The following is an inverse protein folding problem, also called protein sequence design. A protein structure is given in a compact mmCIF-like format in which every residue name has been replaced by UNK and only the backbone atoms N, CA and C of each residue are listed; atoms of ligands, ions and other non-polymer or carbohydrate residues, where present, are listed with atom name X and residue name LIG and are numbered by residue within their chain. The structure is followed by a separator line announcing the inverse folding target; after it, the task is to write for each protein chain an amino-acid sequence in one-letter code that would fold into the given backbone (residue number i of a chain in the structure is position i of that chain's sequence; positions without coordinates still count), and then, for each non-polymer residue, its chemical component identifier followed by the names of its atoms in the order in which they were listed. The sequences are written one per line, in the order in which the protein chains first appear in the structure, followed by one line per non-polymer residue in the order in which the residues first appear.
data_IF_553664261402
#
_entry.id   IF_553664261402
#
_cell.length_a   1.000
_cell.length_b   1.000
_cell.length_c   1.000
_cell.angle_alpha   90.00
_cell.angle_beta   90.00
_cell.angle_gamma   90.00
#
_symmetry.space_group_name_H-M   'P 1'
#
loop_
_entity.id
_entity.type
_entity.pdbx_description
1 polymer ?
#
# COMPACT_ATOMS: atom_id res chain seq x y z
N UNK A 1 -0.82 1.24 -29.53
CA UNK A 1 -1.95 2.27 -29.90
C UNK A 1 -1.91 2.99 -28.14
N UNK A 2 -1.54 4.02 -28.68
CA UNK A 2 -1.33 5.11 -27.89
C UNK A 2 -2.76 5.55 -27.70
N UNK A 3 -2.30 5.35 -26.07
CA UNK A 3 -3.94 5.85 -25.01
C UNK A 3 -4.18 7.16 -25.16
N UNK A 4 -4.55 8.36 -25.77
CA UNK A 4 -4.76 9.37 -25.75
C UNK A 4 -5.77 9.80 -24.25
N UNK A 5 -4.52 10.24 -23.88
CA UNK A 5 -4.95 11.03 -22.27
C UNK A 5 -6.90 11.72 -22.07
N UNK A 6 -6.95 11.21 -20.88
CA UNK A 6 -8.45 11.30 -20.45
C UNK A 6 -8.04 12.80 -20.65
N UNK A 7 -9.13 13.56 -20.69
CA UNK A 7 -9.11 15.13 -20.87
C UNK A 7 -9.42 15.60 -19.64
N UNK A 8 -8.97 15.11 -18.46
CA UNK A 8 -8.80 15.35 -16.91
C UNK A 8 -7.53 14.29 -16.58
N UNK A 9 -7.08 14.00 -17.09
CA UNK A 9 -5.57 13.71 -17.16
C UNK A 9 -4.83 15.24 -17.45
N UNK A 10 -5.35 16.01 -18.25
CA UNK A 10 -4.83 16.93 -18.66
C UNK A 10 -4.97 18.30 -17.88
N UNK A 11 -5.07 17.94 -16.38
CA UNK A 11 -5.77 18.91 -15.78
C UNK A 11 -4.99 18.87 -14.62
N UNK A 12 -4.23 19.63 -13.96
CA UNK A 12 -3.44 19.48 -12.52
C UNK A 12 -3.83 21.02 -11.88
N UNK A 13 -3.71 20.83 -10.63
CA UNK A 13 -3.13 21.89 -9.40
C UNK A 13 -2.02 22.53 -9.79
N UNK A 14 -2.06 23.61 -9.19
CA UNK A 14 -0.70 24.33 -9.61
C UNK A 14 0.36 23.34 -8.49
N UNK A 15 0.43 22.93 -7.55
CA UNK A 15 0.59 22.39 -6.67
C UNK A 15 1.48 20.74 -7.17
N UNK A 16 0.32 20.02 -7.83
CA UNK A 16 0.40 18.75 -8.47
C UNK A 16 1.58 19.16 -9.46
N UNK A 17 1.50 19.93 -10.41
CA UNK A 17 2.15 20.28 -11.50
C UNK A 17 4.05 20.58 -10.59
N UNK A 18 3.90 21.48 -9.98
CA UNK A 18 5.25 21.62 -9.36
C UNK A 18 5.84 20.22 -8.78
N UNK A 19 4.78 19.37 -8.08
CA UNK A 19 5.33 18.06 -7.60
C UNK A 19 5.94 16.95 -8.73
N UNK A 20 5.20 16.53 -10.25
CA UNK A 20 5.51 16.30 -11.38
C UNK A 20 6.16 16.71 -11.83
N UNK A 21 6.90 17.99 -11.99
CA UNK A 21 7.80 18.37 -12.73
C UNK A 21 9.22 19.04 -12.29
N UNK A 22 8.87 18.94 -10.92
CA UNK A 22 10.46 19.77 -10.25
C UNK A 22 11.32 19.24 -10.72
N UNK A 23 11.87 18.90 -11.13
CA UNK A 23 13.17 17.12 -11.42
C UNK A 23 13.21 17.64 -12.92
N UNK A 24 12.09 17.57 -13.98
CA UNK A 24 11.89 17.20 -15.10
C UNK A 24 13.55 17.59 -15.88
N UNK A 25 14.09 18.61 -15.35
CA UNK A 25 15.09 18.80 -16.27
C UNK A 25 16.54 18.46 -15.97
N UNK A 26 17.13 17.77 -14.75
CA UNK A 26 18.04 16.93 -14.06
C UNK A 26 17.78 16.72 -12.36
N UNK A 27 18.10 15.46 -12.24
CA UNK A 27 17.82 15.10 -10.52
C UNK A 27 18.24 15.98 -9.84
N UNK A 28 19.54 16.37 -9.82
CA UNK A 28 20.31 17.50 -8.79
C UNK A 28 19.63 19.37 -9.10
N UNK A 29 18.69 19.63 -9.71
CA UNK A 29 17.91 20.72 -9.68
C UNK A 29 16.70 20.89 -9.80
N UNK A 30 16.02 20.73 -9.09
CA UNK A 30 14.73 21.10 -9.16
C UNK A 30 14.26 22.67 -9.30
N UNK A 31 13.58 22.94 -10.28
CA UNK A 31 12.80 24.11 -10.62
C UNK A 31 12.40 25.11 -9.52
N UNK A 32 12.77 26.41 -9.51
CA UNK A 32 12.07 26.70 -8.19
C UNK A 32 10.67 27.77 -8.58
N UNK A 33 10.16 28.16 -7.33
CA UNK A 33 8.46 28.71 -7.37
C UNK A 33 8.94 29.95 -8.73
N UNK A 34 9.50 30.68 -8.84
CA UNK A 34 9.55 31.77 -9.60
C UNK A 34 9.94 30.71 -11.19
N UNK A 35 10.89 30.31 -10.94
CA UNK A 35 10.89 29.69 -12.21
C UNK A 35 9.66 28.70 -12.89
N UNK A 36 8.80 28.41 -12.58
CA UNK A 36 7.34 27.90 -12.68
C UNK A 36 6.18 28.85 -12.96
N UNK A 37 6.72 30.25 -12.13
CA UNK A 37 5.99 31.16 -12.29
C UNK A 37 5.91 31.64 -14.00
N UNK A 38 7.40 31.48 -14.35
CA UNK A 38 7.78 32.26 -15.23
C UNK A 38 7.23 31.61 -16.76
N UNK A 39 7.44 29.86 -16.35
CA UNK A 39 7.46 29.03 -17.39
C UNK A 39 6.04 28.44 -17.34
N UNK A 40 5.00 28.91 -17.06
CA UNK A 40 3.40 28.83 -16.88
C UNK A 40 3.13 30.16 -17.41
N UNK A 41 3.92 31.11 -17.37
CA UNK A 41 3.36 32.36 -17.87
C UNK A 41 3.78 32.39 -19.07
N UNK A 42 4.96 31.50 -20.15
CA UNK A 42 5.55 31.33 -21.44
C UNK A 42 4.76 30.68 -22.30
N UNK A 43 4.69 29.48 -21.32
CA UNK A 43 3.49 28.02 -21.86
C UNK A 43 2.22 28.78 -22.28
N UNK A 44 1.48 29.34 -21.51
CA UNK A 44 0.37 29.99 -20.98
C UNK A 44 0.45 31.33 -22.44
N UNK A 45 0.81 32.24 -22.47
CA UNK A 45 0.88 33.33 -23.61
C UNK A 45 1.85 33.31 -24.20
N UNK A 46 2.54 32.81 -24.38
CA UNK A 46 4.23 32.47 -25.36
C UNK A 46 3.93 31.33 -26.67
N UNK A 47 3.29 29.91 -26.03
CA UNK A 47 3.08 29.27 -26.59
C UNK A 47 1.66 28.72 -26.93
N UNK A 48 0.55 29.00 -26.05
CA UNK A 48 -0.38 28.62 -26.10
C UNK A 48 -1.14 27.45 -25.97
N UNK A 49 0.17 26.61 -25.18
CA UNK A 49 -0.01 25.37 -25.51
C UNK A 49 -0.82 24.73 -23.74
N UNK A 50 -1.16 26.00 -22.85
CA UNK A 50 -2.24 25.33 -22.01
C UNK A 50 -2.86 26.81 -21.75
N UNK A 51 -3.52 26.62 -20.50
CA UNK A 51 -4.47 27.16 -20.16
C UNK A 51 -4.52 27.34 -18.67
N UNK A 52 -4.30 28.53 -18.51
CA UNK A 52 -3.85 29.02 -16.83
C UNK A 52 -4.74 30.44 -16.03
N UNK A 53 -5.29 29.70 -14.99
CA UNK A 53 -5.77 31.27 -14.06
C UNK A 53 -4.90 31.34 -13.20
N UNK A 54 -3.39 30.85 -12.90
CA UNK A 54 -3.02 31.09 -11.55
C UNK A 54 -2.78 29.63 -10.19
N UNK A 55 -4.45 29.12 -10.56
CA UNK A 55 -4.50 27.86 -9.68
C UNK A 55 -4.20 26.41 -10.67
N UNK A 56 -5.39 26.52 -11.62
CA UNK A 56 -5.46 25.31 -12.26
C UNK A 56 -4.50 25.67 -13.46
N UNK A 57 -4.35 24.56 -14.01
CA UNK A 57 -3.58 24.74 -15.41
C UNK A 57 -3.92 22.95 -16.41
N UNK A 58 -4.30 23.67 -17.24
CA UNK A 58 -5.31 22.85 -18.25
C UNK A 58 -4.45 22.72 -19.68
N UNK A 59 -3.74 21.27 -19.87
CA UNK A 59 -2.84 21.09 -21.03
C UNK A 59 -4.00 21.57 -22.67
N UNK A 60 -3.77 21.89 -23.76
CA UNK A 60 -3.95 22.18 -24.86
C UNK A 60 -3.50 21.09 -25.93
N UNK A 61 -3.72 19.93 -25.95
CA UNK A 61 -3.15 18.76 -27.13
C UNK A 61 -3.45 19.00 -28.51
N UNK A 62 -4.10 20.10 -28.89
CA UNK A 62 -4.68 20.55 -30.02
C UNK A 62 -5.16 21.98 -30.37
N UNK A 63 -4.90 22.80 -31.12
CA UNK A 63 -5.36 24.28 -30.87
C UNK A 63 -6.43 24.50 -31.17
N UNK A 64 -7.38 23.65 -31.54
CA UNK A 64 -9.00 23.59 -31.48
C UNK A 64 -9.36 23.49 -29.91
N UNK A 65 -8.71 23.47 -28.94
CA UNK A 65 -9.02 22.75 -27.60
C UNK A 65 -9.45 24.13 -26.88
N UNK A 66 -10.41 24.58 -25.95
CA UNK A 66 -11.07 25.79 -25.36
C UNK A 66 -10.12 26.66 -24.74
N UNK A 67 -9.88 27.42 -24.82
CA UNK A 67 -8.65 28.35 -23.93
C UNK A 67 -9.23 28.68 -22.89
N UNK A 68 -10.21 28.57 -22.41
CA UNK A 68 -10.36 28.92 -21.06
C UNK A 68 -10.48 27.76 -20.16
N UNK A 69 -10.73 27.92 -19.02
CA UNK A 69 -10.91 26.93 -17.73
C UNK A 69 -12.14 27.22 -17.05
N UNK A 70 -12.74 25.77 -17.68
CA UNK A 70 -14.17 25.61 -16.81
C UNK A 70 -14.18 25.42 -15.20
N UNK A 71 -15.26 26.05 -14.69
CA UNK A 71 -15.86 25.26 -13.87
C UNK A 71 -15.16 23.75 -13.44
N UNK A 72 -15.85 23.06 -14.20
CA UNK A 72 -15.61 21.46 -13.89
C UNK A 72 -14.22 21.38 -14.17
N UNK A 73 -13.20 22.06 -15.02
CA UNK A 73 -11.74 21.97 -14.93
C UNK A 73 -10.93 22.39 -13.37
N UNK A 74 -11.48 23.48 -12.96
CA UNK A 74 -11.34 23.84 -11.55
C UNK A 74 -11.76 23.16 -10.54
N UNK A 75 -13.04 22.06 -10.83
CA UNK A 75 -13.57 21.30 -9.73
C UNK A 75 -12.39 19.78 -9.94
N UNK A 76 -12.20 19.63 -10.84
CA UNK A 76 -11.08 18.54 -11.26
C UNK A 76 -9.78 18.73 -10.58
N UNK A 77 -9.09 19.54 -10.99
CA UNK A 77 -7.51 20.16 -9.92
C UNK A 77 -8.10 20.03 -8.69
N UNK A 78 -9.40 20.99 -8.27
CA UNK A 78 -9.28 20.65 -7.01
C UNK A 78 -9.26 19.62 -6.00
N UNK A 79 -10.35 18.55 -6.59
CA UNK A 79 -10.22 17.06 -6.26
C UNK A 79 -9.23 16.45 -6.13
N UNK A 80 -8.10 16.60 -7.27
CA UNK A 80 -6.87 15.97 -7.47
C UNK A 80 -5.83 16.73 -6.18
N UNK A 81 -5.97 18.09 -6.32
CA UNK A 81 -5.20 18.49 -5.09
C UNK A 81 -5.45 17.90 -3.29
N UNK A 82 -6.71 17.80 -3.63
CA UNK A 82 -7.45 17.61 -2.05
C UNK A 82 -6.89 16.36 -2.05
N UNK A 83 -7.42 14.97 -2.64
CA UNK A 83 -6.69 13.70 -2.97
C UNK A 83 -5.39 13.69 -2.36
N UNK A 84 -4.66 14.25 -2.95
CA UNK A 84 -2.80 13.81 -2.96
C UNK A 84 -2.49 14.50 -1.54
N UNK A 85 -3.24 15.61 -0.97
CA UNK A 85 -3.14 15.98 0.19
C UNK A 85 -3.43 14.97 1.04
N UNK A 86 -4.85 14.23 0.99
CA UNK A 86 -5.58 13.29 2.24
C UNK A 86 -4.41 11.91 1.70
N UNK A 87 -4.04 11.94 1.06
CA UNK A 87 -3.01 10.27 0.76
C UNK A 87 -1.51 10.71 1.60
N UNK A 88 -1.20 12.25 1.68
CA UNK A 88 -0.25 12.46 2.81
C UNK A 88 -0.64 12.17 3.96
N UNK A 89 -1.83 12.24 4.12
CA UNK A 89 -2.06 12.60 5.82
C UNK A 89 -2.26 10.97 6.36
N UNK A 90 -3.01 10.24 5.09
CA UNK A 90 -3.42 8.68 4.95
C UNK A 90 -1.58 8.28 5.87
N UNK A 91 -0.77 7.90 4.97
CA UNK A 91 0.56 7.89 5.40
C UNK A 91 1.39 8.50 6.49
N UNK A 92 1.10 9.77 7.37
CA UNK A 92 1.32 9.99 8.43
C UNK A 92 0.47 9.27 9.50
N UNK A 93 -0.83 8.99 9.09
CA UNK A 93 -1.32 8.28 10.25
C UNK A 93 -1.13 6.85 10.21
N UNK A 94 -0.90 5.77 9.15
CA UNK A 94 -0.20 4.89 9.01
C UNK A 94 1.56 4.33 10.02
N UNK A 95 2.03 5.19 9.94
CA UNK A 95 3.24 5.74 10.58
C UNK A 95 3.13 5.87 12.15
N UNK A 96 2.29 6.62 12.66
CA UNK A 96 1.90 6.57 13.70
C UNK A 96 1.15 5.88 14.42
N UNK A 97 0.21 4.94 14.11
CA UNK A 97 -0.23 3.67 13.98
C UNK A 97 0.71 2.89 14.80
N UNK A 98 1.95 2.65 13.80
CA UNK A 98 3.07 1.51 14.08
C UNK A 98 3.90 2.19 14.86
N UNK A 99 4.14 3.60 14.86
CA UNK A 99 4.58 3.94 16.19
C UNK A 99 4.11 3.70 17.60
N UNK A 100 2.61 4.04 17.99
CA UNK A 100 2.03 3.55 19.15
C UNK A 100 1.51 2.18 19.15
N UNK A 101 1.88 1.23 18.61
CA UNK A 101 1.97 -0.20 18.33
C UNK A 101 3.43 -0.57 19.12
N UNK A 102 4.06 -0.35 18.30
CA UNK A 102 5.77 -0.41 18.63
C UNK A 102 5.62 -0.19 20.37
N UNK A 103 4.63 1.13 20.89
CA UNK A 103 5.39 1.54 21.79
C UNK A 103 4.14 1.24 23.14
N UNK A 104 3.32 0.45 22.67
CA UNK A 104 2.34 -0.24 23.59
C UNK A 104 3.08 -1.82 23.84
N UNK A 105 3.70 -2.47 22.98
CA UNK A 105 4.71 -3.65 23.42
C UNK A 105 5.47 -3.64 23.89
N UNK A 106 6.72 -2.04 23.97
CA UNK A 106 7.17 -2.16 24.82
C UNK A 106 6.64 -1.80 25.98
N UNK A 107 5.59 -1.06 26.33
CA UNK A 107 5.15 -0.79 27.83
C UNK A 107 4.70 -1.85 28.22
N UNK A 108 3.93 -2.79 27.25
CA UNK A 108 3.41 -4.16 28.56
C UNK A 108 5.06 -4.97 28.47
N UNK A 109 5.70 -5.25 27.51
CA UNK A 109 7.50 -5.96 27.98
C UNK A 109 7.85 -5.21 29.49
N UNK A 110 7.43 -3.70 29.66
CA UNK A 110 8.51 -3.19 30.70
C UNK A 110 7.07 -3.40 31.85
N UNK A 111 6.37 -4.27 32.14
CA UNK A 111 5.13 -4.38 32.77
C UNK A 111 4.16 -2.92 33.25
N UNK A 112 4.06 -1.76 32.25
CA UNK A 112 3.73 -0.88 32.81
C UNK A 112 2.37 -0.49 31.75
N UNK A 113 1.64 -1.45 32.59
CA UNK A 113 0.07 -1.82 32.49
C UNK A 113 -0.62 0.01 31.59
N UNK A 114 -0.38 1.13 32.55
CA UNK A 114 -0.88 1.96 32.13
C UNK A 114 -0.59 2.60 31.04
N UNK A 115 0.84 3.12 30.98
CA UNK A 115 1.62 3.14 29.48
C UNK A 115 0.99 2.49 28.42
N UNK A 116 0.81 1.03 28.49
CA UNK A 116 0.40 0.10 27.40
C UNK A 116 -1.04 0.44 26.88
N UNK A 117 -1.99 0.90 28.24
CA UNK A 117 -3.17 1.05 27.56
C UNK A 117 -3.66 2.63 27.42
N UNK A 118 -2.71 3.33 27.53
CA UNK A 118 -3.00 5.10 27.11
C UNK A 118 -2.02 4.61 25.58
N UNK A 119 -1.28 3.62 24.70
CA UNK A 119 -1.12 3.45 23.67
C UNK A 119 -1.56 2.93 22.94
N UNK A 120 -2.62 1.75 23.48
CA UNK A 120 -3.85 1.54 23.00
C UNK A 120 -4.58 2.09 22.37
N UNK A 121 -5.34 3.38 23.46
CA UNK A 121 -6.30 4.55 22.99
C UNK A 121 -5.81 5.10 22.31
N UNK A 122 -4.89 5.56 21.75
CA UNK A 122 -4.09 6.71 20.81
C UNK A 122 -3.71 5.65 19.47
N UNK A 123 -3.76 4.93 19.66
CA UNK A 123 -4.23 3.53 18.47
C UNK A 123 -5.04 3.67 17.66
N UNK A 124 -6.11 3.30 18.53
CA UNK A 124 -7.78 2.79 18.16
C UNK A 124 -8.59 4.41 17.78
N UNK A 125 -7.88 5.71 18.05
CA UNK A 125 -8.37 7.09 17.89
C UNK A 125 -7.18 7.34 16.65
N UNK A 126 -6.19 7.44 16.32
CA UNK A 126 -5.80 7.12 14.81
C UNK A 126 -6.30 6.36 14.05
N UNK A 127 -6.61 5.02 14.02
CA UNK A 127 -7.29 3.84 13.15
C UNK A 127 -8.53 4.71 12.84
N UNK A 128 -9.34 4.94 14.01
CA UNK A 128 -10.56 5.36 13.19
C UNK A 128 -10.28 6.99 12.68
N UNK A 129 -9.28 7.50 13.27
CA UNK A 129 -9.30 8.86 12.09
C UNK A 129 -8.41 8.23 10.53
N UNK A 130 -7.68 7.67 10.29
CA UNK A 130 -7.19 6.93 9.14
C UNK A 130 -8.66 5.55 8.49
N UNK A 131 -9.29 5.34 9.07
CA UNK A 131 -10.75 5.32 8.36
C UNK A 131 -11.64 6.21 7.74
N UNK A 132 -11.79 7.33 8.49
CA UNK A 132 -12.98 8.26 8.06
C UNK A 132 -11.47 8.83 7.23
N UNK A 133 -10.17 8.64 6.69
CA UNK A 133 -9.64 9.50 5.94
C UNK A 133 -9.85 8.80 4.64
N UNK A 134 -9.68 7.45 4.55
CA UNK A 134 -9.78 6.47 3.79
C UNK A 134 -11.76 6.60 2.94
N UNK A 135 -12.32 7.01 3.68
CA UNK A 135 -13.64 6.78 3.23
C UNK A 135 -13.94 7.88 2.63
N UNK A 136 -13.47 9.46 2.95
CA UNK A 136 -13.48 10.36 2.32
C UNK A 136 -12.83 10.38 1.07
N UNK A 137 -11.20 9.83 0.98
CA UNK A 137 -11.29 9.43 -0.58
C UNK A 137 -11.61 8.35 -1.14
N UNK A 138 -12.17 7.87 -0.92
CA UNK A 138 -13.48 7.16 -1.76
C UNK A 138 -14.71 7.83 -1.89
N UNK A 139 -15.33 8.51 -1.33
CA UNK A 139 -16.13 9.71 -1.68
C UNK A 139 -15.28 10.88 -2.87
N UNK A 140 -14.24 10.79 -2.37
CA UNK A 140 -13.86 12.10 -3.46
C UNK A 140 -13.69 11.49 -5.01
N UNK A 141 -13.21 10.05 -4.93
CA UNK A 141 -13.13 9.32 -6.10
C UNK A 141 -14.46 9.10 -7.57
N UNK A 142 -15.51 8.72 -6.29
CA UNK A 142 -16.68 8.94 -6.89
C UNK A 142 -17.32 10.14 -7.70
N UNK A 143 -17.05 11.30 -7.04
CA UNK A 143 -17.48 12.52 -7.28
C UNK A 143 -16.82 12.72 -8.37
N UNK A 144 -15.09 13.10 -8.50
CA UNK A 144 -14.63 12.55 -9.77
C UNK A 144 -14.50 11.91 -10.92
N UNK A 145 -15.20 10.48 -10.71
CA UNK A 145 -15.89 9.44 -11.91
C UNK A 145 -17.16 10.22 -12.22
N UNK A 146 -18.04 10.69 -11.68
CA UNK A 146 -19.29 11.52 -11.76
C UNK A 146 -19.43 12.87 -12.57
N UNK A 147 -18.10 13.57 -12.18
CA UNK A 147 -17.83 15.02 -12.76
C UNK A 147 -17.23 14.37 -14.45
N UNK A 148 -16.97 13.34 -14.54
CA UNK A 148 -15.74 13.01 -15.63
C UNK A 148 -17.10 12.40 -16.46
N UNK A 149 -18.20 11.43 -16.11
CA UNK A 149 -19.37 11.06 -17.01
C UNK A 149 -20.51 12.57 -17.17
N UNK A 150 -20.28 13.39 -16.23
CA UNK A 150 -21.10 14.71 -16.35
C UNK A 150 -20.11 15.15 -17.78
N UNK A 151 -18.87 15.34 -18.10
CA UNK A 151 -18.57 15.85 -19.06
C UNK A 151 -18.71 15.37 -20.28
N UNK A 152 -18.51 13.99 -20.33
CA UNK A 152 -18.92 13.23 -21.56
C UNK A 152 -20.56 13.54 -22.04
N UNK A 153 -21.23 13.05 -20.99
CA UNK A 153 -22.49 13.71 -21.42
C UNK A 153 -23.27 15.19 -21.59
N UNK A 154 -22.52 15.86 -21.65
CA UNK A 154 -22.28 17.11 -22.64
C UNK A 154 -21.89 17.15 -23.86
N UNK A 155 -20.75 16.39 -24.44
CA UNK A 155 -20.80 15.71 -25.29
C UNK A 155 -21.39 15.30 -26.07
N UNK A 156 -22.02 14.58 -25.74
CA UNK A 156 -23.03 13.43 -26.19
C UNK A 156 -24.56 14.33 -26.26
N UNK A 157 -24.35 15.57 -25.69
CA UNK A 157 -25.79 16.07 -26.06
C UNK A 157 -25.39 17.31 -27.18
N UNK A 158 -24.26 17.83 -27.15
CA UNK A 158 -23.59 18.40 -28.32
C UNK A 158 -23.46 17.50 -29.36
N UNK A 159 -23.35 16.75 -29.67
CA UNK A 159 -23.16 15.48 -30.77
C UNK A 159 -25.17 15.64 -31.20
N UNK A 160 -25.42 15.45 -30.12
CA UNK A 160 -27.14 15.10 -30.60
C UNK A 160 -27.61 16.52 -31.07
N UNK A 161 -27.64 17.43 -30.53
CA UNK A 161 -27.83 19.03 -31.19
C UNK A 161 -27.59 18.77 -32.51
N UNK A 162 -25.64 18.63 -32.55
CA UNK A 162 -25.55 18.55 -34.57
C UNK A 162 -26.27 17.95 -35.48
N UNK A 163 -26.71 16.70 -35.06
CA UNK A 163 -27.18 15.75 -35.33
C UNK A 163 -28.79 16.02 -36.16
N UNK A 164 -29.69 16.60 -35.05
CA UNK A 164 -30.39 16.98 -34.57
C UNK A 164 -30.68 18.05 -36.14
N UNK A 165 -29.59 18.94 -35.92
CA UNK A 165 -29.68 20.40 -36.85
C UNK A 165 -29.47 19.58 -37.79
N UNK A 166 -28.60 18.68 -38.42
CA UNK A 166 -28.36 17.83 -39.85
C UNK A 166 -30.48 17.49 -40.15
N UNK A 167 -30.18 16.54 -39.59
CA UNK A 167 -31.62 16.22 -39.40
C UNK A 167 -33.06 17.13 -39.56
N UNK A 168 -32.82 18.37 -38.94
CA UNK A 168 -33.83 19.34 -39.46
C UNK A 168 -33.51 20.06 -40.76
N UNK A 169 -32.51 20.06 -41.35
CA UNK A 169 -32.29 20.91 -42.29
C UNK A 169 -32.26 19.47 -43.51
N UNK A 170 -32.23 18.34 -43.31
CA UNK A 170 -32.74 17.65 -44.49
C UNK A 170 -34.33 17.33 -44.25
N UNK A 171 -34.95 17.31 -43.34
CA UNK A 171 -36.21 17.58 -42.89
C UNK A 171 -37.10 18.68 -43.56
N UNK A 172 -35.81 20.01 -43.95
CA UNK A 172 -36.68 21.20 -44.50
C UNK A 172 -36.51 21.37 -46.00
N UNK A 173 -35.41 20.01 -46.22
CA UNK A 173 -35.16 19.74 -47.74
C UNK A 173 -36.26 18.75 -48.41
N UNK A 174 -36.69 17.94 -47.52
CA UNK A 174 -37.41 16.88 -48.19
C UNK A 174 -39.44 17.30 -48.20
N UNK A 175 -39.35 18.30 -47.49
CA UNK A 175 -40.55 19.23 -47.16
C UNK A 175 -42.03 18.15 -46.63
N UNK A 176 -42.08 19.21 -45.73
CA UNK A 176 -43.48 19.32 -44.80
C UNK A 176 -44.20 17.63 -44.48
N UNK A 177 -44.30 17.27 -43.39
CA UNK A 177 -44.84 16.37 -42.61
C UNK A 177 -45.61 16.59 -41.33
N UNK A 178 -46.21 17.56 -41.24
CA UNK A 178 -47.23 17.74 -39.85
C UNK A 178 -46.97 16.28 -38.66
N UNK A 179 -46.30 16.01 -38.23
CA UNK A 179 -46.40 15.04 -36.97
C UNK A 179 -45.19 14.93 -36.81
N UNK A 180 -44.24 16.12 -36.15
CA UNK A 180 -43.40 16.37 -35.13
C UNK A 180 -43.69 16.65 -33.80
N UNK A 181 -45.33 17.47 -33.93
CA UNK A 181 -45.14 17.66 -31.85
C UNK A 181 -45.69 16.67 -31.23
N UNK A 182 -45.99 15.82 -31.38
CA UNK A 182 -45.97 14.43 -30.52
C UNK A 182 -44.57 14.01 -29.95
N UNK A 183 -43.74 14.74 -30.66
CA UNK A 183 -41.94 13.74 -29.71
C UNK A 183 -41.30 15.07 -29.09
N UNK A 184 -41.93 15.83 -28.95
CA UNK A 184 -41.41 17.28 -28.33
C UNK A 184 -42.05 17.20 -26.98
N UNK A 185 -43.11 16.54 -26.95
CA UNK A 185 -43.76 16.46 -25.64
C UNK A 185 -43.68 15.43 -24.70
N UNK A 186 -43.16 14.52 -25.65
CA UNK A 186 -42.95 13.02 -24.81
C UNK A 186 -41.27 13.07 -24.24
N UNK A 187 -40.63 14.47 -25.01
CA UNK A 187 -39.01 14.36 -24.19
C UNK A 187 -39.35 15.31 -23.40
N UNK A 188 -40.21 16.26 -23.34
CA UNK A 188 -40.40 17.50 -21.90
C UNK A 188 -40.82 16.02 -20.63
N UNK A 189 -41.73 15.65 -20.79
CA UNK A 189 -42.00 14.84 -19.86
C UNK A 189 -41.16 14.11 -19.03
N UNK A 190 -39.82 12.97 -19.80
CA UNK A 190 -38.78 12.93 -19.40
C UNK A 190 -37.75 13.90 -18.58
N UNK A 191 -37.70 15.07 -18.84
CA UNK A 191 -36.95 16.16 -18.25
C UNK A 191 -37.86 16.83 -17.08
N UNK A 192 -38.66 16.28 -16.74
CA UNK A 192 -39.30 16.57 -15.56
C UNK A 192 -39.24 15.23 -13.92
N UNK A 193 -38.43 14.12 -14.36
CA UNK A 193 -38.15 13.37 -13.15
C UNK A 193 -36.78 13.27 -12.95
N UNK A 194 -35.81 14.58 -13.01
CA UNK A 194 -35.06 14.69 -12.08
C UNK A 194 -34.85 15.73 -11.14
N UNK A 195 -35.45 15.62 -9.73
CA UNK A 195 -35.71 15.97 -8.52
C UNK A 195 -36.01 15.61 -7.62
N UNK A 196 -35.66 14.20 -6.58
CA UNK A 196 -35.72 13.56 -5.89
C UNK A 196 -35.06 12.46 -5.62
N UNK A 197 -33.61 12.75 -4.65
CA UNK A 197 -32.74 11.80 -4.01
C UNK A 197 -32.83 12.86 -1.91
N UNK A 198 -33.25 12.41 -1.88
CA UNK A 198 -33.57 12.74 -0.36
C UNK A 198 -32.42 12.29 0.36
N UNK A 199 -31.76 13.21 1.48
CA UNK A 199 -30.33 12.94 2.09
C UNK A 199 -30.82 12.00 3.28
N UNK A 200 -30.20 10.98 3.05
CA UNK A 200 -29.88 10.12 4.51
C UNK A 200 -28.96 10.09 4.50
N UNK A 201 -28.08 10.94 5.86
CA UNK A 201 -27.25 10.54 7.11
C UNK A 201 -27.41 11.40 7.66
N UNK A 202 -28.28 10.78 8.64
CA UNK A 202 -27.39 10.98 10.48
C UNK A 202 -26.81 9.82 10.93
N UNK A 203 -25.66 9.91 10.64
CA UNK A 203 -24.71 9.06 11.89
C UNK A 203 -24.09 10.03 13.04
N UNK A 204 -25.28 8.92 13.73
CA UNK A 204 -24.74 9.63 15.33
C UNK A 204 -22.67 8.90 15.80
N UNK A 205 -22.39 10.19 15.43
CA UNK A 205 -20.79 9.35 16.09
C UNK A 205 -20.98 8.30 16.95
N UNK A 206 -20.06 6.85 17.09
CA UNK A 206 -19.87 6.41 17.98
C UNK A 206 -19.46 6.57 19.01
N UNK A 207 -20.01 6.41 20.56
CA UNK A 207 -19.63 6.35 21.51
C UNK A 207 -18.51 4.82 21.63
N UNK A 208 -17.16 5.34 21.91
CA UNK A 208 -16.23 4.23 21.88
C UNK A 208 -16.61 3.71 23.46
N UNK A 209 -17.24 2.06 23.31
CA UNK A 209 -16.78 1.69 24.65
C UNK A 209 -15.64 1.14 25.23
N UNK A 210 -15.73 1.33 26.18
CA UNK A 210 -14.49 1.21 27.14
C UNK A 210 -14.10 -1.03 27.55
N UNK A 211 -15.22 -1.45 26.86
CA UNK A 211 -15.26 -2.48 27.26
C UNK A 211 -14.69 -3.19 25.88
N UNK A 212 -14.11 -2.90 24.87
CA UNK A 212 -13.88 -3.12 23.79
C UNK A 212 -12.77 -2.89 23.38
N UNK A 213 -11.64 -2.03 24.06
CA UNK A 213 -10.48 -1.72 24.41
C UNK A 213 -10.15 -2.75 25.54
N UNK A 214 -10.18 -2.93 26.45
CA UNK A 214 -10.16 -4.40 27.44
C UNK A 214 -10.10 -5.72 26.50
N UNK A 215 -10.73 -6.07 25.51
CA UNK A 215 -10.58 -7.19 24.72
C UNK A 215 -9.90 -7.39 24.06
N UNK A 216 -9.34 -5.99 23.35
CA UNK A 216 -8.09 -5.84 22.44
C UNK A 216 -6.46 -5.78 22.98
N UNK A 217 -6.54 -5.42 24.41
CA UNK A 217 -5.80 -5.51 25.44
C UNK A 217 -5.06 -7.18 25.32
N UNK A 218 -6.75 -7.91 26.06
CA UNK A 218 -6.35 -9.09 26.55
C UNK A 218 -5.74 -9.99 24.98
N UNK A 219 -6.28 -9.70 23.86
CA UNK A 219 -6.25 -10.51 22.97
C UNK A 219 -4.62 -10.55 22.40
N UNK A 220 -3.81 -9.06 22.53
CA UNK A 220 -2.62 -8.48 22.17
C UNK A 220 -1.78 -8.96 23.51
N UNK A 221 -2.24 -9.14 24.53
CA UNK A 221 -1.66 -10.02 25.66
C UNK A 221 -1.04 -11.49 25.81
N UNK A 222 -2.75 -12.12 25.26
CA UNK A 222 -2.63 -13.97 24.94
C UNK A 222 -1.75 -13.60 23.67
N UNK A 223 -1.51 -13.53 22.69
CA UNK A 223 -0.86 -13.07 21.35
C UNK A 223 1.28 -12.84 21.67
N UNK A 224 1.35 -12.04 22.67
CA UNK A 224 2.46 -11.73 23.49
C UNK A 224 3.16 -13.34 24.44
N UNK A 225 2.35 -13.55 24.61
CA UNK A 225 2.18 -14.55 25.91
C UNK A 225 2.52 -16.04 25.19
N UNK A 226 1.64 -16.10 23.71
CA UNK A 226 2.36 -17.40 22.84
C UNK A 226 3.04 -17.22 22.07
N UNK A 227 3.93 -16.23 21.90
CA UNK A 227 4.37 -15.83 21.37
C UNK A 227 5.80 -15.56 22.22
N UNK A 228 6.13 -15.59 23.36
CA UNK A 228 7.03 -15.98 24.28
C UNK A 228 7.49 -17.43 24.67
N UNK A 229 5.96 -18.21 24.61
CA UNK A 229 6.06 -19.16 24.93
C UNK A 229 6.68 -20.04 24.14
N UNK A 230 6.58 -19.65 22.55
CA UNK A 230 6.73 -20.69 21.58
C UNK A 230 8.45 -20.43 21.44
N UNK A 231 8.78 -19.20 21.78
CA UNK A 231 10.12 -18.98 21.81
C UNK A 231 10.97 -19.45 22.80
N UNK A 232 10.60 -19.77 24.17
CA UNK A 232 11.17 -20.39 25.25
C UNK A 232 11.03 -22.28 24.90
N UNK A 233 9.79 -22.14 24.42
CA UNK A 233 9.82 -23.97 23.78
C UNK A 233 11.00 -24.24 22.28
N UNK A 234 11.26 -23.04 21.59
CA UNK A 234 12.58 -23.30 20.55
C UNK A 234 13.68 -23.31 21.46
N UNK A 235 14.08 -22.55 22.13
CA UNK A 235 15.54 -22.53 22.94
C UNK A 235 15.20 -23.83 24.16
N UNK A 236 14.39 -24.42 24.58
CA UNK A 236 14.03 -25.29 25.39
C UNK A 236 14.44 -27.04 24.62
N UNK A 237 13.98 -26.75 23.00
CA UNK A 237 14.12 -27.94 22.61
C UNK A 237 15.45 -28.32 22.03
N UNK A 238 16.20 -26.49 21.33
CA UNK A 238 17.69 -26.43 21.24
C UNK A 238 18.56 -27.02 21.91
N UNK A 239 18.41 -26.54 23.44
CA UNK A 239 19.20 -26.90 24.45
C UNK A 239 18.82 -28.76 24.77
N UNK A 240 17.70 -28.88 24.82
CA UNK A 240 17.49 -30.55 24.56
C UNK A 240 18.09 -31.39 23.47
N UNK A 241 18.37 -30.84 22.74
CA UNK A 241 18.65 -31.51 21.46
C UNK A 241 20.53 -31.46 21.74
N UNK A 242 21.29 -29.97 22.03
CA UNK A 242 22.74 -29.71 22.22
C UNK A 242 22.78 -31.02 23.14
N UNK A 243 22.23 -31.58 24.55
CA UNK A 243 22.08 -32.44 25.71
C UNK A 243 22.50 -33.73 25.10
N UNK A 244 21.87 -34.03 23.88
CA UNK A 244 21.43 -35.71 23.40
C UNK A 244 22.75 -35.47 22.52
N UNK A 245 23.23 -34.78 21.99
CA UNK A 245 24.49 -34.75 20.84
C UNK A 245 25.49 -34.95 21.87
N UNK A 246 25.81 -34.24 23.04
CA UNK A 246 26.96 -34.15 24.04
C UNK A 246 26.55 -35.78 24.70
N UNK A 247 25.85 -36.27 24.49
CA UNK A 247 25.51 -37.60 25.81
C UNK A 247 25.82 -38.88 24.79
N UNK A 248 25.53 -38.71 23.24
CA UNK A 248 25.75 -39.37 22.37
C UNK A 248 27.52 -39.35 21.76
N UNK A 249 28.15 -38.41 21.94
CA UNK A 249 29.46 -38.49 21.72
C UNK A 249 29.85 -38.65 23.08
N UNK A 250 29.61 -38.78 23.91
CA UNK A 250 29.99 -39.28 25.71
C UNK A 250 29.93 -40.85 25.65
N UNK A 251 28.63 -41.77 25.62
CA UNK A 251 28.62 -42.74 25.13
C UNK A 251 29.77 -43.35 23.92
N UNK A 252 29.93 -42.77 22.79
CA UNK A 252 30.45 -43.33 21.65
C UNK A 252 32.18 -43.23 22.15
N UNK A 253 32.88 -42.25 23.07
CA UNK A 253 33.95 -42.17 23.73
C UNK A 253 34.15 -43.47 24.80
N UNK A 254 33.13 -43.48 25.51
CA UNK A 254 33.70 -44.78 26.52
C UNK A 254 32.98 -46.24 25.53
N UNK A 255 32.46 -46.03 24.34
CA UNK A 255 32.93 -47.29 23.46
C UNK A 255 33.97 -47.47 22.89
N UNK A 256 34.81 -46.46 22.50
CA UNK A 256 36.13 -46.00 21.77
C UNK A 256 36.92 -46.12 22.76
N UNK A 257 36.78 -45.90 24.33
CA UNK A 257 37.67 -46.39 25.29
C UNK A 257 37.85 -47.66 25.55
N UNK A 258 36.67 -48.41 25.90
CA UNK A 258 36.45 -50.32 25.98
C UNK A 258 36.65 -51.00 25.06
N UNK A 259 36.98 -50.06 23.10
CA UNK A 259 37.25 -50.86 22.24
C UNK A 259 39.07 -50.74 22.25
N UNK A 260 39.55 -49.95 22.51
CA UNK A 260 40.75 -49.81 22.60
C UNK A 260 41.68 -50.58 24.05
N UNK A 261 40.95 -50.72 25.15
CA UNK A 261 41.30 -51.59 26.04
C UNK A 261 41.48 -53.19 26.18
N UNK A 262 40.39 -53.51 25.41
CA UNK A 262 40.75 -54.43 25.16
C UNK A 262 41.31 -55.23 23.58
N UNK A 263 41.71 -54.21 22.72
CA UNK A 263 42.87 -54.88 21.62
C UNK A 263 44.33 -54.43 21.86
N UNK A 264 44.13 -53.86 23.44
CA UNK A 264 45.34 -53.72 24.13
C UNK A 264 45.76 -54.68 24.92
N UNK A 265 45.01 -55.41 25.69
CA UNK A 265 44.77 -56.43 26.15
C UNK A 265 45.12 -58.35 25.38
N UNK A 266 44.51 -57.47 24.19
CA UNK A 266 44.56 -59.07 23.08
C UNK A 266 46.22 -58.91 22.57
N UNK A 267 46.56 -57.35 22.35
CA UNK A 267 48.04 -57.26 21.91
C UNK A 267 49.34 -57.97 22.89
N UNK A 268 48.74 -57.49 23.94
CA UNK A 268 49.52 -57.97 25.46
C UNK A 268 49.64 -59.41 25.11
N UNK A 269 48.49 -60.24 25.28
CA UNK A 269 48.57 -61.71 25.31
C UNK A 269 49.42 -62.05 23.67
N UNK A 270 49.21 -61.64 23.08
CA UNK A 270 49.96 -61.99 21.78
C UNK A 270 51.40 -62.04 21.54
N UNK A 271 51.98 -60.94 21.89
CA UNK A 271 53.18 -60.56 22.43
C UNK A 271 53.74 -61.51 23.29
N UNK A 272 53.06 -61.78 24.24
CA UNK A 272 53.05 -63.16 25.63
C UNK A 272 53.38 -64.14 24.55
N UNK A 273 52.75 -64.93 23.57
CA UNK A 273 52.68 -65.94 22.67
C UNK A 273 53.90 -65.82 21.89
N UNK A 274 54.13 -64.82 21.54
CA UNK A 274 55.79 -64.20 20.15
C UNK A 274 56.72 -64.80 21.00
N UNK A 275 56.65 -63.76 22.63
CA UNK A 275 57.66 -63.90 23.14
C UNK A 275 58.66 -65.78 23.98
N UNK A 276 57.42 -66.63 24.19
CA UNK A 276 57.29 -68.05 24.57
C UNK A 276 58.09 -68.90 23.12
N UNK A 277 57.99 -68.61 22.00
CA UNK A 277 58.20 -68.90 20.61
C UNK A 277 59.78 -68.79 20.18
N UNK A 278 59.86 -67.41 20.55
CA UNK A 278 60.88 -67.15 20.48
C UNK A 278 62.60 -67.59 21.26
N UNK A 279 61.83 -68.46 22.21
CA UNK A 279 63.26 -68.81 22.78
C UNK A 279 63.39 -70.42 22.78
N UNK A 280 62.77 -70.96 21.94
CA UNK A 280 62.75 -72.42 21.46
C UNK A 280 63.71 -72.52 19.89
N UNK A 281 64.60 -71.49 19.37
CA UNK A 281 65.26 -71.96 18.56
C UNK A 281 66.71 -71.15 18.23
N UNK A 282 67.24 -71.33 20.10
CA UNK A 282 68.85 -70.46 20.12
C UNK A 282 69.94 -71.68 21.55
N UNK A 283 69.35 -72.87 21.45
CA UNK A 283 69.86 -73.79 22.21
C UNK A 283 70.26 -75.08 22.11
N UNK A 284 70.48 -75.21 20.79
CA UNK A 284 71.18 -76.43 20.15
C UNK A 284 71.88 -76.24 18.90
N UNK A 285 73.59 -75.83 19.36
CA UNK A 285 74.22 -75.83 18.02
C UNK A 285 75.76 -75.09 18.77
N UNK A 286 76.56 -76.16 19.68
CA UNK A 286 77.79 -76.32 19.52
C UNK A 286 78.58 -76.82 20.48
N UNK A 287 78.49 -78.35 20.87
CA UNK A 287 79.56 -79.06 21.36
C UNK A 287 80.31 -79.59 20.46
N UNK A 288 81.67 -79.48 20.17
CA UNK A 288 83.19 -80.34 19.85
C UNK A 288 84.71 -79.07 19.86
#
# INVERSE_FOLDING_TARGET
MSKTPSKAELIYSRESFVESFATILDDGSALSNPDFDILLLYLSRDKAAIAYDGKTIKFRPTNDSPKDITEQDAAIASIKALTATMIKQVHNLERKIAELNASAKSALQNKNRVSALAAVRSKKLAEHNLQQRLDTLTQLEQVYIKIEQAADQIEYVKVMKASTGVLRSLNTQIGDVSRVEDVVEELREEMSKVDEIGNIMNEVGPQIDESEIDDELEELESKEREAKEEEEAEQTRKKLAELDSLGLDAKDALRKAALAQNVESALEESIGRLSRMSVEEGAEATAQ
#
